data_IF_226961443032
#
_entry.id   IF_226961443032
#
_cell.length_a   1.000
_cell.length_b   1.000
_cell.length_c   1.000
_cell.angle_alpha   90.00
_cell.angle_beta   90.00
_cell.angle_gamma   90.00
#
_symmetry.space_group_name_H-M   'P 1'
#
loop_
_entity.id
_entity.type
_entity.pdbx_description
1 polymer ?
#
# COMPACT_ATOMS: atom_id res chain seq x y z
N UNK A 1 16.49 -10.61 11.41
CA UNK A 1 16.69 -9.31 10.46
C UNK A 1 15.78 -8.73 9.71
N UNK A 2 15.45 -7.54 9.12
CA UNK A 2 14.52 -7.28 8.66
C UNK A 2 13.69 -7.95 7.57
N UNK A 3 13.31 -8.67 7.17
CA UNK A 3 12.61 -9.34 5.83
C UNK A 3 12.01 -8.54 5.25
N UNK A 4 11.34 -8.41 4.13
CA UNK A 4 10.34 -7.81 3.17
C UNK A 4 9.61 -8.73 2.11
N UNK A 5 8.65 -8.44 1.52
CA UNK A 5 8.39 -8.95 0.77
C UNK A 5 8.48 -8.21 -0.47
N UNK A 6 9.06 -8.43 -1.61
CA UNK A 6 9.52 -7.66 -2.51
C UNK A 6 8.18 -8.42 -3.93
N UNK A 7 7.73 -7.58 -5.15
CA UNK A 7 7.14 -7.77 -6.67
C UNK A 7 8.11 -7.23 -7.38
N UNK A 8 8.43 -8.65 -7.94
CA UNK A 8 9.57 -8.71 -9.04
C UNK A 8 8.73 -9.14 -10.50
N UNK A 9 8.11 -9.26 -11.28
CA UNK A 9 7.47 -9.29 -12.33
C UNK A 9 6.23 -10.80 -11.97
N UNK A 10 5.77 -10.47 -11.73
CA UNK A 10 4.78 -10.93 -10.70
C UNK A 10 4.77 -12.06 -9.76
N UNK A 11 6.18 -12.20 -9.21
CA UNK A 11 6.82 -12.44 -8.14
C UNK A 11 6.78 -12.17 -6.92
N UNK A 12 6.27 -13.04 -5.99
CA UNK A 12 6.02 -12.41 -4.38
C UNK A 12 7.74 -13.14 -4.00
N UNK A 13 8.38 -12.69 -3.72
CA UNK A 13 9.79 -12.84 -3.22
C UNK A 13 10.24 -12.34 -1.63
N UNK A 14 10.28 -13.28 -0.72
CA UNK A 14 11.05 -12.90 0.49
C UNK A 14 11.90 -12.07 0.51
N UNK A 15 12.90 -11.43 1.00
CA UNK A 15 14.05 -11.09 1.00
C UNK A 15 14.87 -10.30 2.04
N UNK A 16 15.63 -10.12 2.47
CA UNK A 16 16.50 -9.84 3.66
C UNK A 16 17.16 -8.57 3.25
N UNK A 17 17.49 -7.47 3.80
CA UNK A 17 18.32 -6.30 3.70
C UNK A 17 19.58 -6.19 2.42
N UNK A 18 20.28 -8.03 2.71
CA UNK A 18 21.82 -7.47 1.96
C UNK A 18 20.91 -8.49 0.57
N UNK A 19 20.25 -8.93 0.69
CA UNK A 19 19.68 -9.31 -0.83
C UNK A 19 19.38 -8.00 -1.70
N UNK A 20 18.04 -7.46 -1.26
CA UNK A 20 17.75 -5.95 -1.46
C UNK A 20 18.70 -5.05 -1.82
N UNK A 21 19.91 -5.35 -1.10
CA UNK A 21 21.64 -3.89 -1.52
C UNK A 21 21.81 -4.98 -2.57
N UNK A 22 21.91 -6.01 -2.73
CA UNK A 22 22.58 -6.36 -4.04
C UNK A 22 21.28 -6.10 -5.16
N UNK A 23 20.29 -6.89 -5.43
CA UNK A 23 19.17 -6.72 -6.39
C UNK A 23 19.61 -5.04 -6.70
N UNK A 24 19.52 -3.90 -5.94
CA UNK A 24 19.75 -2.51 -6.30
C UNK A 24 21.29 -1.97 -7.20
N UNK A 25 22.42 -2.71 -6.45
CA UNK A 25 23.57 -2.57 -7.29
C UNK A 25 23.91 -3.17 -8.81
N UNK A 26 22.54 -4.39 -8.49
CA UNK A 26 22.96 -4.94 -10.21
C UNK A 26 22.18 -4.49 -11.20
N UNK A 27 20.90 -3.67 -10.36
CA UNK A 27 19.85 -3.23 -11.60
C UNK A 27 19.52 -2.02 -10.82
N UNK A 28 20.43 -0.72 -10.90
CA UNK A 28 20.88 0.63 -10.51
C UNK A 28 20.42 1.93 -11.49
N UNK A 29 19.47 1.26 -12.64
CA UNK A 29 18.33 1.62 -13.29
C UNK A 29 17.17 1.54 -12.68
N UNK A 30 17.00 1.09 -11.83
CA UNK A 30 15.39 0.11 -11.67
C UNK A 30 14.89 0.97 -10.36
N UNK A 31 14.21 1.23 -10.47
CA UNK A 31 13.31 2.00 -9.49
C UNK A 31 12.65 1.43 -8.29
N UNK A 32 12.87 1.64 -6.95
CA UNK A 32 12.41 0.69 -6.08
C UNK A 32 11.35 1.50 -5.01
N UNK A 33 9.92 0.64 -5.10
CA UNK A 33 8.85 1.31 -4.77
C UNK A 33 8.86 0.78 -3.30
N UNK A 34 8.12 1.68 -2.58
CA UNK A 34 8.18 1.29 -0.80
C UNK A 34 6.15 1.54 -0.91
N UNK A 35 5.51 0.40 -1.01
CA UNK A 35 4.03 -0.05 -0.31
C UNK A 35 3.80 -0.21 0.78
N UNK A 36 3.00 0.23 1.78
CA UNK A 36 2.46 0.48 2.71
C UNK A 36 1.13 -0.63 3.04
N UNK A 37 1.18 -1.38 3.67
CA UNK A 37 0.15 -2.35 3.77
C UNK A 37 -0.84 -1.58 4.81
N UNK A 38 -0.58 -0.93 5.73
CA UNK A 38 -1.56 -0.81 7.30
C UNK A 38 -2.03 0.44 6.42
N UNK A 39 -1.64 1.13 5.14
CA UNK A 39 -2.54 2.35 4.92
C UNK A 39 -2.88 2.36 2.89
N UNK A 40 -2.35 1.56 2.70
CA UNK A 40 -2.64 1.64 1.21
C UNK A 40 -1.41 2.59 0.27
N UNK A 41 -0.79 2.96 0.45
CA UNK A 41 -0.01 3.84 -0.13
C UNK A 41 1.48 3.35 -0.36
N UNK A 42 1.67 3.49 -1.68
CA UNK A 42 3.04 3.57 -2.23
C UNK A 42 3.33 4.76 -2.36
N UNK A 43 5.34 4.91 -2.56
CA UNK A 43 6.00 5.90 -2.76
C UNK A 43 7.63 5.50 -2.59
N UNK A 44 8.61 6.40 -2.54
CA UNK A 44 9.76 6.20 -2.47
C UNK A 44 10.07 5.40 -1.41
N UNK A 45 11.10 4.53 -1.76
CA UNK A 45 11.93 3.91 -0.59
C UNK A 45 12.61 4.63 0.67
N UNK A 46 13.02 6.14 0.46
CA UNK A 46 13.65 6.71 1.40
C UNK A 46 12.33 8.42 1.86
N UNK A 47 11.22 7.76 1.26
CA UNK A 47 10.04 8.97 1.82
C UNK A 47 10.18 8.84 3.72
N UNK A 48 10.24 10.14 3.60
CA UNK A 48 10.27 10.02 5.40
C UNK A 48 9.28 10.16 6.15
N UNK A 49 7.87 9.87 5.59
CA UNK A 49 6.67 9.78 6.45
C UNK A 49 6.80 8.23 6.09
N UNK A 50 6.86 7.27 4.84
CA UNK A 50 7.18 5.87 4.84
C UNK A 50 8.49 5.51 5.65
N UNK A 51 9.08 6.07 6.29
CA UNK A 51 10.48 5.50 7.52
C UNK A 51 9.70 5.58 8.46
N UNK A 52 8.76 6.09 9.09
CA UNK A 52 7.93 6.38 10.30
C UNK A 52 6.92 4.94 10.50
N UNK A 53 7.00 4.66 11.91
CA UNK A 53 6.15 3.23 12.27
C UNK A 53 7.16 2.33 11.71
N UNK A 54 6.10 0.87 12.16
CA UNK A 54 6.68 -0.30 12.32
C UNK A 54 6.97 -0.65 10.54
N UNK A 55 8.01 -1.65 10.38
CA UNK A 55 8.60 -1.78 9.33
C UNK A 55 8.85 -3.42 9.04
N UNK A 56 7.82 -4.36 9.83
CA UNK A 56 7.93 -6.00 9.55
C UNK A 56 7.61 -6.18 8.41
N UNK A 57 7.81 -7.26 7.96
CA UNK A 57 7.23 -7.73 6.88
C UNK A 57 6.53 -7.74 6.54
N UNK A 58 5.15 -7.77 7.27
CA UNK A 58 3.67 -7.88 6.95
C UNK A 58 2.72 -6.39 7.17
N UNK A 59 4.12 -5.27 6.99
CA UNK A 59 3.78 -4.01 7.14
C UNK A 59 4.15 -3.49 5.79
N UNK A 60 5.21 -3.58 4.76
CA UNK A 60 5.56 -3.38 4.07
C UNK A 60 6.12 -4.10 2.96
N UNK A 61 5.29 -3.64 1.76
CA UNK A 61 5.71 -4.45 0.27
C UNK A 61 6.98 -4.03 -0.81
N UNK A 62 7.69 -4.28 -1.09
CA UNK A 62 8.53 -3.27 -1.83
C UNK A 62 8.21 -3.68 -3.98
N UNK A 63 8.23 -3.35 -4.40
CA UNK A 63 8.04 -3.34 -6.12
C UNK A 63 9.07 -2.56 -7.26
N UNK A 64 9.56 -3.67 -7.66
CA UNK A 64 10.91 -3.38 -8.73
C UNK A 64 10.19 -2.70 -9.66
N UNK A 65 10.71 -1.53 -10.57
CA UNK A 65 10.66 -1.10 -12.13
C UNK A 65 9.43 -0.89 -12.21
N UNK A 66 8.93 -0.50 -13.60
CA UNK A 66 7.63 0.24 -13.65
C UNK A 66 6.84 -1.36 -13.83
N UNK A 67 7.13 -2.38 -13.66
CA UNK A 67 6.23 -3.68 -13.81
C UNK A 67 5.92 -3.45 -12.26
N UNK A 68 6.55 -3.44 -11.18
CA UNK A 68 6.65 -3.60 -10.21
C UNK A 68 5.52 -2.52 -9.31
N UNK A 69 5.81 -1.03 -9.89
CA UNK A 69 4.73 -0.27 -9.81
C UNK A 69 3.29 -0.72 -10.48
N UNK A 70 2.74 -1.17 -11.55
CA UNK A 70 1.86 -1.32 -12.31
C UNK A 70 1.28 -2.43 -11.20
N UNK A 71 2.18 -3.46 -10.67
CA UNK A 71 1.42 -4.41 -9.94
C UNK A 71 1.07 -3.16 -7.88
N UNK A 72 1.64 -2.64 -7.94
CA UNK A 72 1.13 -1.88 -6.91
C UNK A 72 -0.18 -1.04 -7.12
N UNK A 73 -0.63 -0.55 -8.35
CA UNK A 73 -1.82 0.15 -8.72
C UNK A 73 -3.32 -0.82 -9.18
N UNK A 74 -2.46 -2.10 -9.48
CA UNK A 74 -3.52 -3.12 -9.64
C UNK A 74 -3.57 -3.84 -8.54
N UNK A 75 -2.98 -3.86 -7.32
CA UNK A 75 -3.37 -4.07 -5.94
C UNK A 75 -4.25 -3.35 -5.04
N UNK A 76 -4.25 -1.69 -5.83
CA UNK A 76 -5.31 -1.21 -5.36
C UNK A 76 -4.19 -0.06 -4.17
N UNK A 77 -2.83 -0.19 -4.65
CA UNK A 77 -2.62 1.13 -3.66
C UNK A 77 -2.29 2.42 -4.36
N UNK A 78 -2.56 3.42 -3.53
CA UNK A 78 -2.41 5.07 -4.27
C UNK A 78 -1.16 6.18 -3.86
N UNK A 79 -0.85 7.01 -4.36
CA UNK A 79 0.46 7.77 -4.20
C UNK A 79 -0.13 8.29 -3.05
N UNK A 80 1.52 8.03 -1.51
CA UNK A 80 1.99 8.42 -1.11
C UNK A 80 1.71 10.63 -1.16
N UNK A 81 0.82 11.17 -0.67
CA UNK A 81 0.77 12.71 -0.51
C UNK A 81 2.65 13.68 0.27
N UNK A 82 3.14 12.91 0.60
CA UNK A 82 4.23 12.88 1.02
C UNK A 82 5.57 13.13 0.58
N UNK A 83 5.86 11.92 -0.44
CA UNK A 83 7.10 12.26 -1.08
C UNK A 83 6.71 11.95 -2.57
N UNK A 84 5.43 12.53 -2.76
CA UNK A 84 4.91 12.68 -4.32
C UNK A 84 5.04 11.94 -4.94
N UNK A 85 5.38 10.37 -5.25
CA UNK A 85 5.90 9.50 -6.27
C UNK A 85 5.76 9.53 -7.45
N UNK A 86 3.97 10.32 -8.15
CA UNK A 86 3.66 10.97 -9.04
C UNK A 86 4.40 11.89 -9.86
N UNK A 87 5.56 13.13 -9.10
CA UNK A 87 6.51 13.69 -9.44
C UNK A 87 7.55 12.98 -10.56
N UNK A 88 7.37 11.97 -10.05
CA UNK A 88 9.01 11.13 -10.84
C UNK A 88 8.86 11.33 -12.57
N UNK A 89 9.64 11.68 -12.71
CA UNK A 89 10.30 11.55 -14.25
C UNK A 89 9.35 10.39 -15.17
N UNK A 90 8.49 10.35 -16.09
CA UNK A 90 7.71 9.10 -16.64
C UNK A 90 6.95 8.28 -15.67
N UNK A 91 6.46 8.66 -14.81
CA UNK A 91 5.65 8.13 -13.71
C UNK A 91 4.22 8.04 -14.64
N UNK A 92 3.78 9.16 -15.30
CA UNK A 92 2.52 9.26 -15.63
C UNK A 92 2.32 8.46 -17.11
N UNK A 93 3.35 8.32 -18.06
CA UNK A 93 3.27 7.42 -19.01
C UNK A 93 3.13 6.08 -18.94
N UNK A 94 3.61 5.72 -17.79
CA UNK A 94 4.16 4.34 -17.57
C UNK A 94 2.47 4.05 -16.64
N UNK A 95 2.30 4.53 -15.56
CA UNK A 95 0.43 4.21 -14.82
C UNK A 95 -0.43 4.67 -15.71
N UNK A 96 -0.55 5.26 -16.31
CA UNK A 96 -1.93 6.25 -16.20
C UNK A 96 -3.00 5.39 -16.77
N UNK A 97 -2.50 4.30 -18.21
CA UNK A 97 -3.54 3.22 -18.35
C UNK A 97 -4.08 2.26 -17.17
N UNK A 98 -3.12 1.62 -16.60
CA UNK A 98 -3.30 1.00 -15.14
C UNK A 98 -4.26 1.76 -14.48
N UNK A 99 -4.04 2.93 -13.59
CA UNK A 99 -5.10 4.05 -13.15
C UNK A 99 -6.68 3.67 -13.57
N UNK A 100 -6.77 4.39 -14.57
CA UNK A 100 -7.88 4.27 -15.32
C UNK A 100 -8.25 2.90 -15.75
N UNK A 101 -7.63 1.66 -15.31
CA UNK A 101 -8.81 0.67 -15.48
C UNK A 101 -9.26 -0.08 -13.88
N UNK A 102 -8.42 0.47 -13.41
CA UNK A 102 -8.41 -0.01 -11.49
C UNK A 102 -9.53 1.03 -11.14
N UNK A 103 -9.25 2.36 -11.05
CA UNK A 103 -9.28 3.32 -10.68
C UNK A 103 -10.94 3.94 -11.48
N UNK A 104 -12.10 3.60 -11.58
CA UNK A 104 -13.20 3.83 -12.63
C UNK A 104 -14.06 5.29 -12.24
N UNK A 105 -13.69 5.67 -10.55
CA UNK A 105 -14.29 6.76 -9.75
C UNK A 105 -13.54 8.02 -10.18
N UNK A 106 -12.60 7.85 -10.59
CA UNK A 106 -11.89 8.90 -11.52
C UNK A 106 -12.03 9.51 -12.80
N UNK A 107 -12.13 10.79 -12.65
CA UNK A 107 -12.19 11.32 -14.00
C UNK A 107 -10.60 11.83 -14.76
N UNK A 108 -10.00 11.74 -14.14
CA UNK A 108 -8.51 12.14 -14.32
C UNK A 108 -7.65 11.47 -13.93
N UNK A 109 -6.38 11.09 -14.50
CA UNK A 109 -5.44 10.28 -13.48
C UNK A 109 -4.70 11.35 -12.56
N UNK A 110 -4.95 12.25 -12.94
CA UNK A 110 -4.85 13.74 -11.30
C UNK A 110 -4.67 13.50 -10.17
N UNK A 111 -6.51 13.03 -10.29
CA UNK A 111 -7.22 12.45 -9.46
C UNK A 111 -7.08 11.15 -7.94
N UNK A 112 -5.56 10.70 -8.87
CA UNK A 112 -5.45 9.28 -8.47
C UNK A 112 -4.40 9.63 -7.28
N UNK A 113 -3.52 11.37 -7.37
CA UNK A 113 -2.90 11.71 -6.27
C UNK A 113 -4.12 12.24 -5.67
N UNK A 114 -5.08 12.54 -5.60
CA UNK A 114 -5.88 13.78 -4.91
C UNK A 114 -6.47 13.13 -3.70
N UNK A 115 -5.88 13.21 -2.74
CA UNK A 115 -6.62 12.68 -1.19
C UNK A 115 -7.83 12.88 -0.70
N UNK A 116 -8.57 14.46 -1.01
CA UNK A 116 -9.62 14.62 -1.22
C UNK A 116 -10.62 13.64 -2.29
N UNK A 117 -10.48 12.54 -3.02
CA UNK A 117 -11.03 12.17 -3.83
C UNK A 117 -10.87 10.56 -3.65
N UNK A 118 -9.44 10.26 -3.67
CA UNK A 118 -8.95 9.05 -3.09
C UNK A 118 -8.20 8.99 -2.00
N UNK A 119 -9.25 9.14 -0.94
CA UNK A 119 -8.90 9.13 1.38
C UNK A 119 -7.40 7.99 0.74
N UNK A 120 -6.39 7.41 2.06
CA UNK A 120 -6.26 6.44 3.08
C UNK A 120 -7.07 5.29 3.23
N UNK A 121 -7.07 4.62 2.03
CA UNK A 121 -7.53 3.38 2.36
C UNK A 121 -7.83 2.00 1.99
N UNK A 122 -7.02 1.30 3.08
CA UNK A 122 -6.24 0.08 3.14
C UNK A 122 -7.34 -0.81 3.00
N UNK A 123 -8.65 -1.01 2.98
CA UNK A 123 -9.56 -1.41 2.24
C UNK A 123 -9.38 -1.78 0.54
N UNK A 124 -9.01 -0.80 0.10
CA UNK A 124 -8.83 -0.65 -1.74
C UNK A 124 -8.07 -1.82 -1.99
N UNK A 125 -6.92 -1.92 -0.99
CA UNK A 125 -6.37 -3.20 -1.37
C UNK A 125 -6.77 -4.14 -1.62
N UNK A 126 -6.06 -4.91 -2.90
CA UNK A 126 -6.93 -6.79 -3.43
C UNK A 126 -5.84 -7.57 -2.09
N UNK A 127 -6.36 -7.83 -0.69
CA UNK A 127 -6.27 -8.50 0.10
C UNK A 127 -6.26 -9.99 -0.71
N UNK A 128 -7.27 -10.30 -0.92
CA UNK A 128 -7.57 -11.32 -1.53
C UNK A 128 -6.47 -12.29 -2.29
N UNK A 129 -5.35 -11.16 -3.00
CA UNK A 129 -4.27 -11.67 -3.62
C UNK A 129 -2.47 -11.63 -3.03
N UNK A 130 -2.90 -10.70 -1.83
CA UNK A 130 -1.82 -9.90 -1.64
C UNK A 130 -1.36 -11.43 0.05
N UNK A 131 -2.43 -11.40 0.62
CA UNK A 131 -2.40 -12.11 1.97
C UNK A 131 -2.10 -13.77 1.41
N UNK A 132 -2.55 -14.51 0.55
CA UNK A 132 -1.86 -15.68 0.40
C UNK A 132 -0.64 -15.68 0.11
N UNK A 133 0.05 -14.63 0.07
CA UNK A 133 1.57 -14.31 -0.34
C UNK A 133 2.65 -14.30 0.94
N UNK A 134 1.80 -13.15 1.86
CA UNK A 134 2.61 -12.80 2.58
C UNK A 134 1.88 -13.08 4.30
N UNK A 135 1.04 -13.85 4.06
CA UNK A 135 0.46 -14.55 5.64
C UNK A 135 -0.09 -14.11 6.32
N UNK A 136 -0.14 -12.64 6.71
CA UNK A 136 -0.64 -11.88 8.13
C UNK A 136 -1.05 -10.67 7.43
N UNK A 137 -2.08 -9.88 7.97
CA UNK A 137 -2.60 -8.35 7.73
C UNK A 137 -1.68 -7.48 8.44
N UNK A 138 -1.09 -6.70 8.42
CA UNK A 138 -0.81 -5.96 9.32
C UNK A 138 -1.43 -5.54 10.58
N UNK A 139 -0.72 -5.11 12.00
CA UNK A 139 -1.65 -4.96 13.03
C UNK A 139 -2.74 -3.94 12.51
N UNK A 140 -2.56 -3.39 12.06
CA UNK A 140 -4.24 -2.10 12.03
C UNK A 140 -4.32 -2.00 10.45
N UNK A 141 -5.35 -1.04 10.15
CA UNK A 141 -5.78 -0.74 8.42
C UNK A 141 -6.13 0.49 8.92
N UNK A 142 -5.64 1.73 8.49
CA UNK A 142 -6.03 2.57 8.25
C UNK A 142 -7.31 2.88 6.96
N UNK A 143 -8.31 3.46 7.65
CA UNK A 143 -9.26 3.45 6.35
C UNK A 143 -10.07 4.95 6.45
N UNK A 144 -11.09 5.27 5.65
CA UNK A 144 -11.30 6.69 5.79
C UNK A 144 -12.93 6.99 7.03
N UNK A 145 -12.45 8.39 7.34
CA UNK A 145 -13.13 8.63 8.53
C UNK A 145 -14.70 8.62 8.24
N UNK A 146 -15.50 8.26 9.28
CA UNK A 146 -16.98 8.73 8.62
C UNK A 146 -17.61 7.63 8.37
N UNK A 147 -17.09 6.34 8.18
CA UNK A 147 -17.71 5.01 7.49
C UNK A 147 -18.62 4.78 8.60
N UNK A 148 -20.07 4.32 8.14
CA UNK A 148 -21.08 3.59 8.73
C UNK A 148 -20.78 2.40 9.38
N UNK A 149 -21.68 1.86 10.44
CA UNK A 149 -21.76 0.39 11.02
C UNK A 149 -22.03 -0.45 9.99
N UNK A 150 -22.77 -0.46 9.01
CA UNK A 150 -23.15 -1.32 8.14
C UNK A 150 -21.71 -1.69 6.94
N UNK A 151 -20.97 -0.66 6.55
CA UNK A 151 -20.30 -0.70 5.80
C UNK A 151 -18.60 -1.03 6.62
N UNK A 152 -18.26 -0.80 7.85
CA UNK A 152 -17.53 -1.54 8.97
C UNK A 152 -17.53 -3.14 8.98
N UNK A 153 -18.71 -3.50 9.37
CA UNK A 153 -19.36 -5.15 9.64
C UNK A 153 -18.75 -5.82 8.17
N UNK A 154 -18.99 -4.75 7.33
CA UNK A 154 -18.86 -5.82 5.70
C UNK A 154 -17.66 -5.76 5.09
N UNK A 155 -16.97 -4.50 5.72
CA UNK A 155 -15.37 -4.77 5.29
C UNK A 155 -14.56 -5.81 6.49
N UNK A 156 -15.06 -5.86 7.93
CA UNK A 156 -14.38 -6.90 9.09
C UNK A 156 -14.85 -8.40 8.03
N UNK A 157 -15.88 -8.89 7.60
CA UNK A 157 -16.67 -10.16 6.99
C UNK A 157 -15.82 -10.38 5.94
N UNK A 158 -15.43 -9.63 5.10
CA UNK A 158 -14.59 -9.79 3.86
C UNK A 158 -13.15 -10.02 4.26
N UNK A 159 -12.69 -9.45 5.20
CA UNK A 159 -11.52 -9.52 5.61
C UNK A 159 -11.19 -11.38 6.21
N UNK A 160 -12.31 -11.52 6.98
CA UNK A 160 -11.82 -12.85 7.50
C UNK A 160 -11.80 -13.82 7.54
N UNK A 161 -12.88 -13.75 5.53
CA UNK A 161 -12.92 -14.63 4.59
C UNK A 161 -11.04 -15.18 3.84
N UNK A 162 -10.52 -13.98 4.26
CA UNK A 162 -8.91 -14.46 3.59
C UNK A 162 -8.40 -14.80 5.05
N UNK A 163 -8.07 -13.89 6.31
CA UNK A 163 -7.37 -14.48 7.34
C UNK A 163 -8.05 -14.42 8.54
N UNK A 164 -8.77 -15.55 9.30
CA UNK A 164 -9.40 -15.40 10.58
C UNK A 164 -8.74 -14.68 11.53
N UNK A 165 -7.44 -14.41 11.42
CA UNK A 165 -7.06 -12.90 12.79
C UNK A 165 -7.33 -11.25 11.41
N UNK A 166 -8.63 -10.78 11.83
CA UNK A 166 -8.02 -9.57 11.54
C UNK A 166 -7.64 -8.28 12.16
N UNK A 167 -7.16 -7.53 11.63
CA UNK A 167 -6.34 -6.29 11.94
C UNK A 167 -7.39 -5.24 13.05
N UNK A 168 -7.16 -4.93 13.42
CA UNK A 168 -7.97 -3.27 14.16
C UNK A 168 -7.94 -2.69 13.28
N UNK A 169 -9.32 -1.46 12.82
CA UNK A 169 -9.72 -1.13 11.76
C UNK A 169 -9.92 0.38 12.36
N UNK A 170 -9.51 1.56 11.70
CA UNK A 170 -9.31 2.39 12.58
C UNK A 170 -8.98 3.62 11.47
N UNK A 171 -8.89 5.09 11.80
CA UNK A 171 -8.81 6.32 10.90
C UNK A 171 -7.38 7.21 11.31
N UNK A 172 -6.91 7.52 10.81
CA UNK A 172 -6.24 8.37 11.27
C UNK A 172 -6.85 9.97 11.88
N UNK A 173 -5.89 9.70 13.39
CA UNK A 173 -6.43 11.05 14.20
C UNK A 173 -4.97 11.36 14.77
N UNK A 174 -4.79 12.74 14.44
CA UNK A 174 -3.55 12.93 14.63
C UNK A 174 -2.98 13.64 16.46
N UNK A 175 -4.07 13.62 16.89
CA UNK A 175 -4.75 13.48 18.28
C UNK A 175 -4.58 12.38 19.69
N UNK A 176 -4.58 11.20 18.56
CA UNK A 176 -4.93 9.65 19.03
C UNK A 176 -3.63 9.11 19.06
N UNK A 177 -3.35 8.70 20.83
CA UNK A 177 -2.19 7.80 21.06
C UNK A 177 -1.50 7.33 19.47
N UNK A 178 -0.31 7.00 19.17
CA UNK A 178 -0.08 6.59 17.77
C UNK A 178 -0.71 6.59 16.78
N UNK A 179 -1.50 7.72 16.33
CA UNK A 179 -2.49 9.03 15.78
C UNK A 179 -3.33 7.61 14.87
N UNK A 180 -3.56 6.88 15.48
CA UNK A 180 -4.74 5.72 15.25
C UNK A 180 -5.83 6.27 16.13
N UNK A 181 -6.90 6.26 15.92
CA UNK A 181 -8.73 5.77 16.45
C UNK A 181 -9.57 4.45 16.27
N UNK A 182 -9.04 4.00 16.57
CA UNK A 182 -10.19 2.46 16.46
C UNK A 182 -11.92 2.57 16.57
N UNK A 183 -12.22 2.17 15.76
CA UNK A 183 -13.25 2.01 15.21
C UNK A 183 -14.07 0.50 16.23
N UNK A 184 -15.06 1.44 17.13
CA UNK A 184 -16.06 0.43 17.82
C UNK A 184 -17.15 -0.01 16.96
N UNK A 185 -16.85 -1.23 16.62
CA UNK A 185 -17.92 -1.97 15.68
C UNK A 185 -18.52 -3.05 16.42
#
# INVERSE_FOLDING_TARGET
MNEYFMINNDNFQKMDLREIAVYKKENPEDKLWSARLSTGLFGHTFCPAGNRGPKKIDEVLLAAGNNGLDRLILYGFIPCPVCKPETTEGFWDKSKNMIKQIYRNINSPEEFADKSILPFDALWIDWENIIPHIGSFPSRLYIPQGLDKKSLKAAKKRLKKINKQIPALGYYDANAPGRFNEYKI
#
